data_IF_316193345012
#
_entry.id   IF_316193345012
#
_cell.length_a   1.000
_cell.length_b   1.000
_cell.length_c   1.000
_cell.angle_alpha   90.00
_cell.angle_beta   90.00
_cell.angle_gamma   90.00
#
_symmetry.space_group_name_H-M   'P 1'
#
loop_
_entity.id
_entity.type
_entity.pdbx_description
1 polymer ?
#
# COMPACT_ATOMS: atom_id res chain seq x y z
N UNK A 1 20.04 -2.51 -27.51
CA UNK A 1 19.00 -1.80 -27.40
C UNK A 1 18.22 -1.60 -26.09
N UNK A 2 18.36 -1.63 -25.33
CA UNK A 2 18.05 -1.80 -23.43
C UNK A 2 16.95 -0.49 -23.03
N UNK A 3 15.60 -0.72 -22.92
CA UNK A 3 15.09 -0.12 -22.73
C UNK A 3 15.24 0.78 -20.99
N UNK A 4 15.40 1.90 -20.57
CA UNK A 4 16.15 2.44 -19.93
C UNK A 4 15.35 2.53 -18.33
N UNK A 5 14.13 2.41 -18.58
CA UNK A 5 13.07 2.11 -17.68
C UNK A 5 12.19 1.34 -17.27
N UNK A 6 12.66 0.18 -16.96
CA UNK A 6 12.19 -1.15 -16.09
C UNK A 6 12.63 -0.73 -14.59
N UNK A 7 11.57 0.54 -14.21
CA UNK A 7 11.67 0.81 -12.86
C UNK A 7 11.07 -0.45 -12.23
N UNK A 8 11.15 -0.96 -11.29
CA UNK A 8 10.92 -1.16 -10.21
C UNK A 8 9.09 -2.08 -10.01
N UNK A 9 9.11 -3.05 -10.83
CA UNK A 9 7.81 -3.30 -10.66
C UNK A 9 7.59 -5.07 -9.85
N UNK A 10 9.19 -5.33 -9.58
CA UNK A 10 9.01 -6.39 -8.85
C UNK A 10 9.21 -7.19 -7.04
N UNK A 11 9.41 -5.37 -6.33
CA UNK A 11 9.12 -5.72 -5.23
C UNK A 11 7.75 -5.66 -4.65
N UNK A 12 6.83 -6.46 -4.76
CA UNK A 12 5.83 -6.76 -4.14
C UNK A 12 6.25 -7.47 -2.66
N UNK A 13 6.53 -6.84 -1.94
CA UNK A 13 6.47 -7.66 -0.98
C UNK A 13 5.35 -8.04 -0.17
N UNK A 14 4.82 -9.97 -0.59
CA UNK A 14 3.78 -9.94 -0.66
C UNK A 14 2.38 -9.69 0.65
N UNK A 15 2.48 -8.65 0.90
CA UNK A 15 2.11 -8.65 2.65
C UNK A 15 1.50 -6.64 2.17
N UNK A 16 1.20 -6.15 0.54
CA UNK A 16 1.01 -4.97 0.97
C UNK A 16 -0.45 -5.35 0.27
N UNK A 17 -1.78 -4.27 0.92
CA UNK A 17 -2.82 -4.79 0.78
C UNK A 17 -3.39 -3.48 -0.80
N UNK A 18 -2.45 -3.45 -1.40
CA UNK A 18 -2.55 -2.34 -2.41
C UNK A 18 -3.23 -2.75 -3.59
N UNK A 19 -4.28 -2.60 -4.56
CA UNK A 19 -4.49 -2.34 -5.25
C UNK A 19 -4.41 -2.53 -7.08
N UNK A 20 -3.06 -1.27 -6.63
CA UNK A 20 -2.63 -0.22 -7.27
C UNK A 20 -3.41 0.51 -8.35
N UNK A 21 -4.50 0.96 -7.40
CA UNK A 21 -5.54 1.89 -7.56
C UNK A 21 -5.84 2.76 -6.62
N UNK A 22 -4.94 4.09 -6.71
CA UNK A 22 -4.78 5.38 -5.70
C UNK A 22 -6.01 5.75 -6.08
N UNK A 23 -7.24 6.10 -5.42
CA UNK A 23 -8.18 7.07 -6.15
C UNK A 23 -8.24 7.32 -4.38
N UNK A 24 -8.41 8.26 -4.06
CA UNK A 24 -8.09 8.96 -2.47
C UNK A 24 -9.68 9.77 -2.16
N UNK A 25 -10.04 9.43 -0.95
CA UNK A 25 -11.28 10.38 -0.48
C UNK A 25 -11.21 12.10 -0.52
N UNK A 26 -12.09 12.54 -1.07
CA UNK A 26 -12.22 14.35 -0.86
C UNK A 26 -11.36 15.28 0.20
N UNK A 27 -11.14 14.34 1.63
CA UNK A 27 -10.85 14.80 2.54
C UNK A 27 -9.20 13.81 2.95
N UNK A 28 -8.50 12.99 2.13
CA UNK A 28 -7.50 12.63 1.55
C UNK A 28 -7.15 11.64 3.30
N UNK A 29 -7.99 11.20 3.81
CA UNK A 29 -8.36 10.55 5.04
C UNK A 29 -7.82 8.99 4.24
N UNK A 30 -8.81 8.18 4.05
CA UNK A 30 -8.34 7.16 3.07
C UNK A 30 -8.42 7.22 1.71
N UNK A 31 -8.15 6.10 1.11
CA UNK A 31 -8.15 5.65 0.03
C UNK A 31 -9.40 4.50 -0.60
N UNK A 32 -10.37 5.19 -1.22
CA UNK A 32 -11.61 4.73 -1.65
C UNK A 32 -11.22 3.15 -2.23
N UNK A 33 -10.00 3.01 -2.97
CA UNK A 33 -10.45 1.35 -3.56
C UNK A 33 -9.85 0.03 -2.59
N UNK A 34 -8.66 0.72 -1.79
CA UNK A 34 -8.04 0.26 -0.71
C UNK A 34 -8.86 -0.02 0.48
N UNK A 35 -9.43 1.12 0.68
CA UNK A 35 -10.57 1.13 2.08
C UNK A 35 -9.10 1.89 3.17
N UNK A 36 -7.82 1.86 2.96
CA UNK A 36 -6.85 1.81 3.50
C UNK A 36 -6.99 3.59 4.18
N UNK A 37 -6.70 4.09 5.27
CA UNK A 37 -5.99 5.64 5.45
C UNK A 37 -4.68 5.38 5.13
N UNK A 38 -4.65 7.35 4.65
CA UNK A 38 -3.39 7.71 3.99
C UNK A 38 -2.46 7.52 4.52
N UNK A 39 -2.33 7.86 6.05
CA UNK A 39 -1.59 7.88 7.33
C UNK A 39 -0.61 6.26 7.03
N UNK A 40 -1.88 5.03 7.37
CA UNK A 40 -1.05 3.66 7.36
C UNK A 40 -0.24 3.33 5.97
N UNK A 41 -0.50 4.00 4.54
CA UNK A 41 -0.21 4.03 3.47
C UNK A 41 1.40 4.90 3.24
N UNK A 42 1.12 5.63 3.98
CA UNK A 42 2.69 6.67 3.77
C UNK A 42 3.78 5.90 5.06
N UNK A 43 3.24 5.26 6.27
CA UNK A 43 3.77 4.64 7.61
C UNK A 43 3.94 3.53 6.99
N UNK A 44 3.80 2.51 6.12
CA UNK A 44 3.74 1.17 5.33
C UNK A 44 5.07 0.89 5.59
N UNK A 45 5.97 2.45 4.65
CA UNK A 45 7.67 1.52 4.72
C UNK A 45 8.34 1.88 6.07
N UNK A 46 7.25 2.78 7.02
CA UNK A 46 8.11 2.88 8.12
C UNK A 46 7.50 2.17 9.12
N UNK A 47 6.65 0.76 9.15
CA UNK A 47 6.52 0.11 9.79
C UNK A 47 7.27 -1.26 10.14
N UNK A 48 7.75 -1.91 11.36
CA UNK A 48 7.92 -3.26 11.83
C UNK A 48 6.79 -4.30 11.33
N UNK A 49 7.69 -5.55 10.62
CA UNK A 49 7.12 -6.71 10.48
C UNK A 49 5.82 -6.80 11.06
N UNK A 50 5.83 -7.00 12.50
CA UNK A 50 4.68 -7.05 13.42
C UNK A 50 3.77 -6.09 13.25
N UNK A 51 3.88 -4.72 13.10
CA UNK A 51 2.86 -4.13 12.53
C UNK A 51 2.25 -4.07 11.01
N UNK A 52 2.76 -4.13 9.94
CA UNK A 52 1.98 -4.93 8.97
C UNK A 52 1.19 -5.71 9.20
N UNK A 53 2.07 -7.40 10.08
CA UNK A 53 0.73 -8.12 10.20
C UNK A 53 -0.54 -8.24 10.87
N UNK A 54 -0.45 -6.78 11.89
CA UNK A 54 -1.28 -6.63 12.92
C UNK A 54 -2.58 -6.01 11.99
N UNK A 55 -1.71 -4.87 10.61
CA UNK A 55 -2.70 -4.15 9.81
C UNK A 55 -3.12 -4.90 8.89
N UNK A 56 -2.64 -6.10 8.52
CA UNK A 56 -3.13 -7.04 7.55
C UNK A 56 -4.23 -8.09 8.10
N UNK A 57 -3.97 -8.46 9.54
CA UNK A 57 -4.95 -8.89 9.89
C UNK A 57 -6.40 -7.81 10.41
N UNK A 58 -6.09 -6.84 10.40
CA UNK A 58 -7.46 -5.90 11.05
C UNK A 58 -8.26 -5.70 9.23
N UNK A 59 -7.65 -6.19 8.06
CA UNK A 59 -7.95 -6.23 7.08
C UNK A 59 -10.05 -6.97 7.18
N UNK A 60 -11.07 -6.23 6.81
CA UNK A 60 -11.87 -7.37 6.14
C UNK A 60 -11.76 -7.81 4.86
N UNK A 61 -12.26 -9.21 5.00
CA UNK A 61 -11.89 -9.30 3.35
C UNK A 61 -13.33 -9.10 2.45
#
# INVERSE_FOLDING_TARGET
MAAPYTWCMADRPLLSPCKQQCELSADRSHCIACRRTLDEIVAWSSFSEERRRQVMANLPA
#
